data_IF_395160433143
#
_entry.id   IF_395160433143
#
_cell.length_a   1.000
_cell.length_b   1.000
_cell.length_c   1.000
_cell.angle_alpha   90.00
_cell.angle_beta   90.00
_cell.angle_gamma   90.00
#
_symmetry.space_group_name_H-M   'P 1'
#
loop_
_entity.id
_entity.type
_entity.pdbx_description
1 polymer ?
#
# COMPACT_ATOMS: atom_id res chain seq x y z
N UNK A 1 -5.27 -56.43 54.39
CA UNK A 1 -5.46 -55.23 54.23
C UNK A 1 -4.94 -54.81 52.60
N UNK A 2 -5.63 -54.82 51.84
CA UNK A 2 -5.02 -54.36 50.43
C UNK A 2 -5.42 -52.84 50.01
N UNK A 3 -3.97 -52.43 49.70
CA UNK A 3 -4.35 -51.20 49.25
C UNK A 3 -4.36 -50.64 47.85
N UNK A 4 -5.88 -50.82 47.57
CA UNK A 4 -6.02 -50.54 45.78
C UNK A 4 -5.41 -48.77 45.79
N UNK A 5 -4.34 -48.66 44.95
CA UNK A 5 -4.14 -47.57 44.56
C UNK A 5 -5.02 -46.68 43.46
N UNK A 6 -6.10 -45.80 43.61
CA UNK A 6 -6.54 -45.38 41.96
C UNK A 6 -5.70 -44.26 41.51
N UNK A 7 -5.37 -44.88 40.19
CA UNK A 7 -4.72 -44.17 39.19
C UNK A 7 -5.53 -43.47 38.25
N UNK A 8 -5.87 -41.93 38.49
CA UNK A 8 -6.45 -40.84 38.17
C UNK A 8 -5.67 -40.26 36.76
N UNK A 9 -6.60 -40.81 35.90
CA UNK A 9 -5.81 -40.48 34.84
C UNK A 9 -6.51 -39.28 34.08
N UNK A 10 -5.76 -38.34 33.78
CA UNK A 10 -5.93 -37.18 33.36
C UNK A 10 -5.82 -36.81 31.55
N UNK A 11 -6.96 -36.55 31.18
CA UNK A 11 -6.94 -36.82 29.84
C UNK A 11 -7.29 -35.26 29.39
N UNK A 12 -5.75 -34.72 28.87
CA UNK A 12 -5.69 -33.24 28.38
C UNK A 12 -6.38 -33.57 26.85
N UNK A 13 -7.71 -33.13 26.63
CA UNK A 13 -8.45 -32.41 25.17
C UNK A 13 -7.71 -31.34 25.05
N UNK A 14 -6.08 -31.41 24.26
CA UNK A 14 -5.79 -30.42 23.04
C UNK A 14 -7.02 -30.27 22.57
N UNK A 15 -7.51 -29.72 22.43
CA UNK A 15 -8.62 -28.46 21.76
C UNK A 15 -7.38 -27.98 20.34
N UNK A 16 -7.47 -28.89 19.20
CA UNK A 16 -7.08 -28.29 17.88
C UNK A 16 -7.71 -27.14 17.62
N UNK A 17 -7.58 -26.05 17.88
CA UNK A 17 -8.06 -24.65 17.30
C UNK A 17 -7.54 -25.10 15.80
N UNK A 18 -8.30 -24.94 14.53
CA UNK A 18 -8.47 -25.07 13.47
C UNK A 18 -8.28 -23.59 12.94
N UNK A 19 -6.78 -22.90 13.05
CA UNK A 19 -6.68 -21.97 12.31
C UNK A 19 -7.44 -21.74 11.07
N UNK A 20 -8.54 -21.82 10.97
CA UNK A 20 -9.51 -21.19 9.39
C UNK A 20 -8.77 -20.33 8.55
N UNK A 21 -8.70 -20.68 7.61
CA UNK A 21 -8.40 -18.96 6.44
C UNK A 21 -9.19 -18.26 6.33
N UNK A 22 -8.73 -17.20 6.67
CA UNK A 22 -9.84 -15.91 6.32
C UNK A 22 -10.52 -16.51 4.92
N UNK A 23 -12.23 -15.84 4.49
CA UNK A 23 -12.55 -15.96 3.48
C UNK A 23 -12.52 -14.25 3.04
N UNK A 24 -11.80 -14.56 1.69
CA UNK A 24 -11.85 -12.98 1.15
C UNK A 24 -12.48 -12.89 -0.34
N UNK A 25 -13.47 -11.86 -0.38
CA UNK A 25 -14.57 -11.81 -1.76
C UNK A 25 -14.12 -10.44 -2.08
N UNK A 26 -14.23 -10.59 -3.58
CA UNK A 26 -14.41 -9.06 -4.47
C UNK A 26 -15.53 -8.92 -5.44
N UNK A 27 -16.00 -7.93 -5.38
CA UNK A 27 -17.18 -7.63 -6.08
C UNK A 27 -17.25 -6.31 -7.02
N UNK A 28 -16.88 -6.36 -8.41
CA UNK A 28 -17.21 -4.93 -9.00
C UNK A 28 -18.66 -4.50 -9.34
N UNK A 29 -18.55 -3.00 -8.72
CA UNK A 29 -19.61 -2.68 -8.92
C UNK A 29 -19.66 -1.06 -9.48
N UNK A 30 -20.00 -0.35 -10.61
CA UNK A 30 -19.76 0.66 -11.32
C UNK A 30 -17.87 0.85 -11.35
N UNK A 31 -17.53 1.87 -11.14
CA UNK A 31 -16.01 1.80 -11.31
C UNK A 31 -15.72 1.97 -9.77
N UNK A 32 -16.24 0.66 -9.48
CA UNK A 32 -15.00 0.00 -8.17
C UNK A 32 -14.99 -1.33 -7.88
N UNK A 33 -14.13 -1.96 -7.13
CA UNK A 33 -13.94 -3.47 -6.81
C UNK A 33 -14.03 -3.27 -5.30
N UNK A 34 -15.27 -3.64 -4.88
CA UNK A 34 -15.22 -3.75 -3.36
C UNK A 34 -14.47 -5.05 -2.85
N UNK A 35 -13.74 -5.05 -1.62
CA UNK A 35 -13.04 -6.08 -1.01
C UNK A 35 -13.56 -6.52 0.41
N UNK A 36 -14.21 -7.47 0.88
CA UNK A 36 -14.38 -7.79 2.06
C UNK A 36 -13.73 -9.07 2.40
N UNK A 37 -13.32 -9.13 3.77
CA UNK A 37 -12.63 -9.89 4.65
C UNK A 37 -13.73 -11.23 5.57
N UNK A 38 -14.40 -12.04 5.89
CA UNK A 38 -15.15 -12.66 6.31
C UNK A 38 -16.39 -11.94 6.94
N UNK A 39 -17.28 -11.45 5.68
CA UNK A 39 -17.86 -10.57 5.27
C UNK A 39 -17.58 -9.15 6.06
N UNK A 40 -16.96 -8.52 6.37
CA UNK A 40 -16.57 -7.00 6.78
C UNK A 40 -15.77 -6.33 5.67
N UNK A 41 -16.14 -5.54 5.11
CA UNK A 41 -15.70 -4.60 4.24
C UNK A 41 -14.19 -4.21 4.63
N UNK A 42 -13.80 -4.11 3.22
CA UNK A 42 -11.83 -3.67 3.60
C UNK A 42 -11.52 -2.89 2.85
N UNK A 43 -11.74 -3.05 2.12
CA UNK A 43 -11.49 -1.61 0.70
C UNK A 43 -12.38 -1.64 -0.09
N UNK A 44 -11.70 -0.66 -1.52
CA UNK A 44 -12.26 -0.73 -2.94
C UNK A 44 -10.88 -0.25 -3.57
N UNK A 45 -11.08 -1.19 -4.15
CA UNK A 45 -10.18 0.03 -5.90
C UNK A 45 -11.03 0.73 -6.66
N UNK A 46 -11.17 2.03 -6.33
CA UNK A 46 -11.65 2.51 -7.19
C UNK A 46 -10.96 3.19 -8.20
N UNK A 47 -11.31 3.14 -9.47
CA UNK A 47 -10.98 3.13 -11.27
C UNK A 47 -12.04 4.33 -11.90
N UNK A 48 -12.58 5.16 -11.32
CA UNK A 48 -13.68 6.29 -12.05
C UNK A 48 -12.53 7.22 -13.10
N UNK A 49 -12.90 7.57 -14.09
CA UNK A 49 -12.42 7.95 -15.25
C UNK A 49 -12.38 10.04 -14.78
N UNK A 50 -13.39 10.07 -13.49
CA UNK A 50 -13.33 11.45 -12.79
C UNK A 50 -12.08 11.35 -12.19
N UNK A 51 -11.55 10.18 -11.55
CA UNK A 51 -10.46 10.67 -10.73
C UNK A 51 -9.22 11.03 -11.41
N UNK A 52 -8.09 11.30 -10.52
CA UNK A 52 -7.13 11.50 -10.96
C UNK A 52 -5.69 10.45 -11.56
N UNK A 53 -6.16 9.09 -10.98
CA UNK A 53 -6.02 8.25 -10.67
C UNK A 53 -6.66 6.88 -9.96
N UNK A 54 -6.52 5.88 -10.42
CA UNK A 54 -6.37 4.81 -9.56
C UNK A 54 -6.47 4.60 -8.30
N UNK A 55 -7.22 4.55 -7.11
CA UNK A 55 -6.61 4.40 -5.82
C UNK A 55 -7.56 3.49 -4.80
N UNK A 56 -7.10 2.90 -3.55
CA UNK A 56 -7.58 2.11 -2.67
C UNK A 56 -8.16 3.27 -1.50
N UNK A 57 -9.37 3.27 -1.29
CA UNK A 57 -10.00 3.61 -0.15
C UNK A 57 -11.56 3.33 0.51
N UNK A 58 -11.74 3.04 1.17
CA UNK A 58 -11.03 2.87 2.66
C UNK A 58 -10.07 2.27 2.66
N UNK A 59 -8.96 2.23 3.67
CA UNK A 59 -8.56 1.22 3.56
C UNK A 59 -8.34 0.44 5.33
N UNK A 60 -9.31 -0.31 5.56
CA UNK A 60 -9.64 -0.16 6.98
C UNK A 60 -8.64 -1.24 7.88
N UNK A 61 -8.87 -0.72 8.96
CA UNK A 61 -7.91 -1.66 10.15
C UNK A 61 -8.94 -2.81 10.36
N UNK A 62 -8.00 -3.97 10.81
CA UNK A 62 -8.41 -5.39 11.14
C UNK A 62 -9.11 -5.20 12.36
N UNK A 63 -9.28 -5.06 13.29
CA UNK A 63 -9.35 -4.37 14.62
C UNK A 63 -10.42 -3.46 15.31
N UNK A 64 -10.35 -2.02 14.29
CA UNK A 64 -11.24 -1.08 14.54
C UNK A 64 -12.77 -1.03 13.94
N UNK A 65 -11.98 -1.47 12.31
CA UNK A 65 -12.77 -1.91 11.48
C UNK A 65 -13.12 -0.49 10.50
N UNK A 66 -12.80 0.94 11.17
CA UNK A 66 -12.53 2.31 10.53
C UNK A 66 -10.81 1.92 9.91
N UNK A 67 -10.98 3.06 8.51
CA UNK A 67 -9.92 3.31 7.50
C UNK A 67 -8.77 4.09 8.37
N UNK A 68 -7.42 3.56 8.12
CA UNK A 68 -6.31 3.82 8.75
C UNK A 68 -5.80 4.67 7.61
N UNK A 69 -6.48 4.85 6.32
CA UNK A 69 -6.20 6.00 5.34
C UNK A 69 -7.53 7.18 5.06
N UNK A 70 -6.63 8.22 5.40
CA UNK A 70 -7.36 9.46 4.47
C UNK A 70 -7.28 9.83 3.16
N UNK A 71 -8.61 10.43 2.67
CA UNK A 71 -8.91 10.60 1.27
C UNK A 71 -9.00 12.63 1.11
N UNK A 72 -7.87 13.15 0.57
CA UNK A 72 -8.46 14.75 0.33
C UNK A 72 -9.02 15.46 1.31
N UNK A 73 -8.18 15.59 2.50
CA UNK A 73 -8.16 16.32 3.24
C UNK A 73 -8.04 17.57 3.00
N UNK A 74 -8.38 18.70 3.91
CA UNK A 74 -8.98 20.02 2.92
C UNK A 74 -7.69 20.70 2.55
N UNK A 75 -5.94 20.31 3.21
CA UNK A 75 -5.06 21.06 3.22
C UNK A 75 -4.22 20.22 2.00
N UNK A 76 -4.70 18.66 1.59
CA UNK A 76 -3.97 18.14 0.82
C UNK A 76 -4.36 17.31 -0.09
N UNK A 77 -5.45 18.21 -0.93
CA UNK A 77 -6.54 17.51 -1.99
C UNK A 77 -6.08 16.80 -2.57
N UNK A 78 -5.01 16.42 -3.19
CA UNK A 78 -4.32 15.51 -4.07
C UNK A 78 -3.94 14.27 -3.32
N UNK A 79 -3.84 14.13 -1.73
CA UNK A 79 -3.77 13.17 -1.41
C UNK A 79 -4.94 11.88 -1.17
N UNK A 80 -4.95 10.68 -2.10
CA UNK A 80 -5.90 9.83 -2.30
C UNK A 80 -5.45 8.56 -1.51
N UNK A 81 -5.90 8.84 -0.21
CA UNK A 81 -5.39 7.21 0.84
C UNK A 81 -4.24 6.70 0.42
N UNK A 82 -4.16 5.13 -0.51
CA UNK A 82 -3.33 4.55 -0.72
C UNK A 82 -3.11 4.36 -2.41
N UNK A 83 -2.22 4.97 -3.01
CA UNK A 83 -2.15 5.25 -4.69
C UNK A 83 -0.84 5.34 -4.97
N UNK A 84 -0.93 5.42 -6.88
CA UNK A 84 0.04 5.56 -7.90
C UNK A 84 0.00 6.46 -8.65
N UNK A 85 1.26 7.43 -8.84
CA UNK A 85 1.41 8.33 -9.26
C UNK A 85 2.63 9.11 -9.80
N UNK A 86 3.24 10.07 -10.89
CA UNK A 86 4.18 10.36 -10.54
C UNK A 86 3.79 12.22 -11.51
N UNK A 87 4.52 12.68 -10.58
CA UNK A 87 4.94 15.16 -10.90
C UNK A 87 5.98 14.31 -12.59
N UNK A 88 6.35 15.56 -12.75
CA UNK A 88 6.98 16.22 -13.78
C UNK A 88 7.40 14.72 -14.80
N UNK A 89 6.51 14.06 -15.34
CA UNK A 89 6.49 12.85 -16.30
C UNK A 89 6.34 13.47 -17.75
N UNK A 90 7.43 13.65 -18.68
CA UNK A 90 7.83 14.86 -19.76
C UNK A 90 6.95 16.17 -19.69
N UNK A 91 7.49 16.69 -18.65
CA UNK A 91 6.32 17.95 -18.58
C UNK A 91 4.68 18.02 -17.83
N UNK A 92 4.36 16.65 -17.67
CA UNK A 92 2.72 15.86 -17.26
C UNK A 92 3.05 15.93 -15.84
N UNK A 93 1.72 16.48 -15.30
CA UNK A 93 1.15 16.03 -13.58
C UNK A 93 0.22 14.75 -13.35
N UNK A 94 0.89 13.68 -13.19
CA UNK A 94 -0.17 12.39 -13.20
C UNK A 94 -0.28 12.07 -11.36
N UNK A 95 -0.23 13.29 -10.54
CA UNK A 95 0.03 13.31 -9.28
C UNK A 95 -1.44 14.08 -8.73
N UNK A 96 -0.49 15.47 -8.95
CA UNK A 96 -1.48 16.66 -8.34
C UNK A 96 -2.79 16.66 -8.73
N UNK A 97 -3.71 17.18 -8.19
CA UNK A 97 -4.87 18.40 -8.92
C UNK A 97 -4.84 18.61 -10.18
N UNK A 98 -5.64 19.14 -10.98
CA UNK A 98 -6.01 19.68 -12.64
C UNK A 98 -5.44 18.19 -13.24
N UNK A 99 -6.74 17.72 -13.93
CA UNK A 99 -7.04 16.61 -14.59
C UNK A 99 -6.37 17.00 -16.24
N UNK A 100 -6.30 18.40 -16.29
CA UNK A 100 -5.91 18.84 -17.82
C UNK A 100 -4.48 18.76 -17.68
N UNK A 101 -3.63 18.95 -16.34
CA UNK A 101 -1.99 18.09 -16.45
C UNK A 101 -1.70 17.20 -16.27
N UNK A 102 -2.60 16.05 -16.64
CA UNK A 102 -2.71 15.00 -16.63
C UNK A 102 -3.23 13.93 -15.94
N UNK A 103 -3.54 12.68 -16.08
CA UNK A 103 -3.88 11.81 -15.17
C UNK A 103 -3.82 10.42 -15.35
N UNK A 104 -3.71 9.45 -15.12
CA UNK A 104 -3.81 8.49 -15.00
C UNK A 104 -5.40 7.18 -15.11
N UNK A 105 -5.50 6.94 -16.37
CA UNK A 105 -7.21 5.99 -16.57
C UNK A 105 -6.94 4.61 -16.82
N UNK A 106 -8.11 4.01 -15.59
CA UNK A 106 -7.99 3.06 -16.40
C UNK A 106 -8.90 2.49 -17.48
N UNK A 107 -8.35 1.34 -18.16
CA UNK A 107 -8.91 0.88 -19.87
C UNK A 107 -9.69 -0.30 -19.07
N UNK A 108 -8.95 -0.79 -18.05
CA UNK A 108 -9.38 -2.51 -18.06
C UNK A 108 -9.51 -2.94 -16.16
N UNK A 109 -10.00 -2.76 -15.57
CA UNK A 109 -9.86 -3.21 -14.51
C UNK A 109 -10.78 -4.53 -14.66
N UNK A 110 -10.34 -5.44 -13.77
CA UNK A 110 -10.94 -6.90 -13.77
C UNK A 110 -10.51 -7.65 -12.25
N UNK A 111 -11.18 -8.50 -11.83
CA UNK A 111 -11.82 -9.33 -11.20
C UNK A 111 -10.54 -10.88 -11.64
N UNK A 112 -9.32 -10.88 -11.68
CA UNK A 112 -9.01 -12.34 -11.91
C UNK A 112 -9.30 -13.28 -10.87
N UNK A 113 -9.59 -13.37 -9.86
CA UNK A 113 -10.20 -14.31 -8.16
C UNK A 113 -10.78 -13.41 -7.78
N UNK A 114 -12.00 -14.07 -7.72
CA UNK A 114 -12.98 -13.49 -6.94
C UNK A 114 -13.20 -13.90 -5.49
N UNK A 115 -12.19 -14.53 -4.82
CA UNK A 115 -12.68 -15.34 -3.63
C UNK A 115 -11.97 -16.20 -3.55
N UNK A 116 -12.25 -16.77 -1.55
CA UNK A 116 -11.25 -17.72 -1.11
C UNK A 116 -10.05 -17.36 0.03
N UNK A 117 -9.14 -17.69 -0.19
CA UNK A 117 -7.97 -17.31 1.09
C UNK A 117 -6.98 -15.28 0.17
N UNK A 118 -7.49 -15.70 -1.16
CA UNK A 118 -7.15 -14.15 -1.51
C UNK A 118 -8.27 -14.09 -2.86
N UNK A 119 -7.83 -12.55 -2.96
CA UNK A 119 -8.56 -12.08 -4.36
C UNK A 119 -7.06 -11.51 -5.32
N UNK A 120 -7.45 -10.98 -6.30
CA UNK A 120 -6.65 -11.12 -7.58
C UNK A 120 -7.63 -10.19 -8.79
N UNK A 121 -7.05 -8.57 -8.37
CA UNK A 121 -7.63 -8.00 -9.09
C UNK A 121 -6.36 -7.51 -9.62
N UNK A 122 -6.34 -6.81 -11.19
CA UNK A 122 -5.63 -6.29 -12.68
C UNK A 122 -6.46 -5.03 -13.18
N UNK A 123 -5.91 -4.04 -13.55
CA UNK A 123 -6.01 -2.75 -14.15
C UNK A 123 -4.72 -2.76 -15.19
N UNK A 124 -5.37 -2.23 -16.47
CA UNK A 124 -4.54 -1.96 -17.80
C UNK A 124 -4.76 -0.28 -16.88
N UNK A 125 -4.07 0.56 -17.34
CA UNK A 125 -3.71 2.29 -17.21
C UNK A 125 -2.98 2.51 -18.21
N UNK A 126 -3.64 3.91 -18.93
CA UNK A 126 -3.04 5.09 -19.71
C UNK A 126 -2.55 6.12 -19.10
N UNK A 127 -2.06 6.60 -19.02
CA UNK A 127 -1.29 8.10 -18.69
C UNK A 127 -1.32 8.94 -19.74
N UNK A 128 -2.33 9.71 -19.40
CA UNK A 128 -2.74 11.01 -20.71
C UNK A 128 -2.59 12.14 -19.93
N UNK A 129 -2.36 13.12 -21.06
CA UNK A 129 -2.27 14.32 -21.04
C UNK A 129 -3.20 15.23 -22.49
N UNK A 130 -4.43 15.77 -21.84
CA UNK A 130 -4.54 16.73 -23.02
C UNK A 130 -3.67 17.24 -23.96
N UNK A 131 -3.60 17.05 -25.67
CA UNK A 131 -2.69 17.31 -26.61
C UNK A 131 -1.25 17.11 -26.70
N UNK A 132 -0.74 15.89 -25.98
CA UNK A 132 0.12 15.38 -25.59
C UNK A 132 0.07 13.99 -25.93
N UNK A 133 1.30 12.98 -26.59
CA UNK A 133 1.04 11.26 -26.34
C UNK A 133 1.27 11.17 -25.30
N UNK A 134 0.68 9.75 -25.16
CA UNK A 134 0.64 9.31 -23.97
C UNK A 134 2.09 8.61 -23.45
N UNK A 135 3.09 9.06 -22.40
CA UNK A 135 4.19 8.51 -22.56
C UNK A 135 4.57 7.45 -21.95
N UNK A 136 3.41 6.80 -21.28
CA UNK A 136 3.59 5.69 -20.37
C UNK A 136 1.95 4.45 -20.30
N UNK A 137 1.80 3.16 -20.39
CA UNK A 137 1.01 2.72 -20.39
C UNK A 137 1.36 1.59 -18.89
N UNK A 138 0.19 1.62 -18.26
CA UNK A 138 1.36 0.48 -16.76
C UNK A 138 -0.24 -0.58 -16.91
N UNK A 139 0.31 -1.96 -16.06
CA UNK A 139 -0.10 -2.90 -15.84
C UNK A 139 0.06 -3.25 -14.25
N UNK A 140 -1.18 -2.85 -13.42
CA UNK A 140 -1.38 -3.31 -12.11
C UNK A 140 -1.73 -4.95 -11.77
N UNK A 141 -1.33 -4.83 -10.88
CA UNK A 141 -1.71 -6.15 -10.08
C UNK A 141 -1.24 -6.64 -8.51
N UNK A 142 -2.54 -6.75 -8.02
CA UNK A 142 -3.12 -6.84 -6.83
C UNK A 142 -3.51 -8.04 -5.75
N UNK A 143 -2.96 -8.68 -5.48
CA UNK A 143 -3.14 -10.18 -4.72
C UNK A 143 -3.52 -9.29 -3.03
N UNK A 144 -4.62 -9.97 -2.37
CA UNK A 144 -5.12 -9.38 -1.54
C UNK A 144 -5.33 -10.70 -0.59
N UNK A 145 -4.54 -10.87 0.79
CA UNK A 145 -4.44 -11.48 1.56
C UNK A 145 -5.03 -11.58 2.64
N UNK A 146 -5.38 -12.15 3.98
CA UNK A 146 -5.23 -11.91 5.38
C UNK A 146 -5.13 -13.43 6.14
N UNK A 147 -3.51 -13.27 6.77
CA UNK A 147 -2.77 -14.02 6.99
C UNK A 147 -2.82 -14.57 8.59
N UNK A 148 -3.92 -13.52 9.56
CA UNK A 148 -4.34 -13.44 10.52
C UNK A 148 -5.52 -12.65 10.87
N UNK A 149 -6.09 -12.98 12.18
CA UNK A 149 -7.53 -11.81 12.32
C UNK A 149 -6.71 -10.50 12.37
N UNK A 150 -5.49 -10.09 12.58
CA UNK A 150 -5.36 -8.74 12.59
C UNK A 150 -3.80 -8.40 12.09
N UNK A 151 -3.56 -9.08 10.59
CA UNK A 151 -3.03 -8.57 9.19
C UNK A 151 -3.63 -8.87 8.07
N UNK A 152 -3.85 -7.59 6.99
CA UNK A 152 -4.56 -7.66 5.85
C UNK A 152 -2.98 -7.40 5.10
N UNK A 153 -2.78 -7.81 4.07
CA UNK A 153 -1.83 -7.55 3.28
C UNK A 153 -2.52 -7.20 1.81
N UNK A 154 -1.62 -6.06 1.21
CA UNK A 154 -1.80 -6.16 -0.16
C UNK A 154 -0.96 -6.19 -1.29
N UNK A 155 -0.60 -7.11 -1.98
CA UNK A 155 0.71 -7.00 -2.87
C UNK A 155 0.29 -6.27 -3.89
N UNK A 156 1.28 -5.66 -4.50
CA UNK A 156 0.79 -4.77 -5.58
C UNK A 156 1.97 -4.67 -6.76
N UNK A 157 1.96 -5.22 -7.75
CA UNK A 157 2.89 -5.39 -8.67
C UNK A 157 2.29 -4.15 -9.59
N UNK A 158 3.59 -3.41 -10.38
CA UNK A 158 2.92 -2.27 -11.24
C UNK A 158 4.06 -2.65 -12.65
N UNK A 159 3.74 -3.41 -13.22
CA UNK A 159 4.36 -2.92 -15.08
C UNK A 159 4.20 -1.52 -15.43
N UNK A 160 5.45 -0.51 -15.84
CA UNK A 160 4.85 0.33 -16.35
C UNK A 160 5.72 0.22 -17.74
N UNK A 161 5.55 0.63 -19.17
CA UNK A 161 5.66 0.16 -20.07
C UNK A 161 5.53 1.74 -20.81
N UNK A 162 7.03 1.95 -21.50
CA UNK A 162 7.32 3.34 -21.81
C UNK A 162 7.21 3.47 -23.64
N UNK A 163 6.21 4.68 -23.77
CA UNK A 163 5.32 4.28 -25.09
C UNK A 163 5.89 5.22 -26.08
N UNK A 164 6.98 6.25 -25.13
CA UNK A 164 8.01 7.38 -26.47
C UNK A 164 8.92 6.91 -25.08
N UNK A 165 10.17 8.04 -24.90
CA UNK A 165 11.06 8.43 -24.32
C UNK A 165 10.47 9.04 -23.20
N UNK A 166 10.90 8.86 -21.48
CA UNK A 166 10.05 9.47 -20.87
C UNK A 166 11.57 9.98 -19.87
N UNK A 167 11.13 10.97 -19.62
CA UNK A 167 12.10 11.59 -18.57
C UNK A 167 11.38 12.07 -17.40
N UNK A 168 11.53 11.63 -16.25
CA UNK A 168 11.37 12.13 -14.83
C UNK A 168 11.73 13.22 -14.35
N UNK A 169 11.94 14.49 -14.32
CA UNK A 169 12.81 15.36 -13.27
C UNK A 169 12.56 15.18 -11.39
N UNK A 170 13.21 15.87 -10.92
CA UNK A 170 13.26 15.96 -10.04
C UNK A 170 12.09 15.95 -9.08
N UNK A 171 11.62 15.39 -8.58
CA UNK A 171 9.89 15.43 -7.40
C UNK A 171 9.72 14.70 -6.48
N UNK A 172 9.38 15.03 -5.47
CA UNK A 172 8.93 14.74 -4.64
C UNK A 172 7.49 14.21 -4.29
N UNK A 173 6.79 13.85 -5.72
CA UNK A 173 5.47 13.63 -5.97
C UNK A 173 5.69 12.28 -6.74
N UNK A 174 5.95 10.92 -6.47
CA UNK A 174 6.17 9.91 -7.07
C UNK A 174 5.92 8.77 -6.51
N UNK A 175 5.72 8.10 -6.99
CA UNK A 175 5.33 6.62 -7.02
C UNK A 175 4.09 6.10 -6.59
N UNK A 176 4.77 5.19 -5.49
CA UNK A 176 3.58 3.97 -4.74
C UNK A 176 3.48 5.26 -3.21
N UNK A 177 2.28 5.48 -2.70
CA UNK A 177 2.01 6.37 -1.56
C UNK A 177 0.93 6.06 -1.09
N UNK A 178 1.13 6.71 0.01
CA UNK A 178 0.03 6.40 1.19
C UNK A 178 -0.33 7.78 2.34
N UNK A 179 -1.25 8.11 2.66
CA UNK A 179 -1.61 8.91 3.47
C UNK A 179 -2.59 8.55 4.50
N UNK A 180 -2.24 8.53 5.68
CA UNK A 180 -2.66 7.74 6.95
C UNK A 180 -3.84 8.95 7.56
N UNK A 181 -5.06 8.00 8.03
CA UNK A 181 -6.09 9.06 8.85
C UNK A 181 -5.31 9.33 9.97
N UNK A 182 -5.85 11.08 10.12
CA UNK A 182 -5.05 11.84 11.31
C UNK A 182 -4.81 11.53 12.57
N UNK A 183 -5.81 10.92 13.15
CA UNK A 183 -5.54 10.09 14.52
C UNK A 183 -4.45 9.12 14.79
N UNK A 184 -4.08 8.62 13.45
CA UNK A 184 -2.76 7.61 13.49
C UNK A 184 -1.79 8.55 12.85
N UNK A 185 -1.52 9.81 12.78
CA UNK A 185 -0.57 10.41 12.16
C UNK A 185 0.32 10.74 13.72
N UNK A 186 1.70 11.02 13.55
CA UNK A 186 2.64 11.48 14.76
C UNK A 186 2.10 13.16 15.23
N UNK A 187 1.58 13.72 14.30
CA UNK A 187 0.81 15.19 15.19
C UNK A 187 0.12 14.82 16.40
N UNK A 188 -0.64 13.71 16.13
CA UNK A 188 -2.09 12.98 17.00
C UNK A 188 -1.37 12.09 17.86
N UNK A 189 -0.31 11.76 18.16
CA UNK A 189 0.25 10.88 19.15
C UNK A 189 0.35 9.34 18.16
N UNK A 190 0.25 9.21 17.27
CA UNK A 190 1.02 7.66 16.30
C UNK A 190 2.59 8.21 16.37
N UNK A 191 2.85 7.02 15.74
CA UNK A 191 4.08 6.68 14.84
C UNK A 191 4.68 6.31 14.09
N UNK A 192 5.51 6.73 13.47
CA UNK A 192 6.48 6.93 12.08
C UNK A 192 7.98 5.90 12.51
N UNK A 193 7.74 4.50 11.87
CA UNK A 193 9.53 4.14 12.17
C UNK A 193 9.52 3.39 11.00
N UNK A 194 11.62 3.21 10.44
CA UNK A 194 11.60 2.61 9.48
C UNK A 194 12.28 1.30 9.92
N UNK A 195 12.69 0.32 9.35
CA UNK A 195 13.18 -0.93 8.97
C UNK A 195 14.51 -0.77 10.09
N UNK A 196 15.15 0.54 10.53
CA UNK A 196 16.19 0.70 11.48
C UNK A 196 15.84 1.40 12.87
N UNK A 197 14.73 1.51 12.78
CA UNK A 197 14.31 1.72 14.34
C UNK A 197 13.90 3.53 14.38
N UNK A 198 14.72 4.26 13.57
CA UNK A 198 14.34 5.43 13.25
C UNK A 198 13.06 6.09 13.53
N UNK A 199 12.38 7.44 14.26
CA UNK A 199 11.15 7.45 14.25
C UNK A 199 11.14 9.62 14.01
N UNK A 200 9.88 9.10 13.71
CA UNK A 200 9.31 10.64 12.99
C UNK A 200 9.77 10.85 11.84
N UNK A 201 9.23 12.43 11.17
CA UNK A 201 10.16 12.92 9.35
C UNK A 201 11.38 13.02 10.14
N UNK A 202 11.53 13.63 11.41
CA UNK A 202 13.38 13.89 11.46
C UNK A 202 14.27 13.40 11.24
N UNK A 203 13.97 12.32 11.39
CA UNK A 203 15.03 10.91 11.62
C UNK A 203 15.02 9.80 10.28
N UNK A 204 13.76 9.98 9.52
CA UNK A 204 12.92 8.69 8.71
C UNK A 204 13.51 10.01 6.70
N UNK A 205 12.86 10.89 7.08
CA UNK A 205 12.95 11.91 5.89
C UNK A 205 14.34 12.22 4.77
N UNK A 206 14.32 11.55 3.78
CA UNK A 206 15.48 11.04 3.37
C UNK A 206 16.06 10.20 3.27
N UNK A 207 15.94 9.11 4.39
CA UNK A 207 16.78 7.95 4.39
C UNK A 207 16.30 6.98 3.64
N UNK A 208 16.97 5.93 3.07
CA UNK A 208 16.81 4.74 2.49
C UNK A 208 16.22 3.38 3.89
N UNK A 209 15.13 3.21 3.40
CA UNK A 209 14.78 1.98 4.22
C UNK A 209 14.13 0.91 3.38
N UNK A 210 14.25 -0.60 3.45
CA UNK A 210 13.46 -1.52 3.08
C UNK A 210 11.77 -1.11 3.58
N UNK A 211 11.41 -0.32 4.24
CA UNK A 211 10.20 -0.66 4.42
C UNK A 211 9.73 0.97 5.72
N UNK A 212 8.48 0.94 5.91
CA UNK A 212 8.23 2.40 6.63
C UNK A 212 7.11 1.95 6.90
N UNK A 213 6.15 2.06 8.78
CA UNK A 213 5.39 2.05 9.29
C UNK A 213 4.71 3.17 9.72
N UNK A 214 3.58 3.70 9.13
CA UNK A 214 2.73 4.41 10.48
C UNK A 214 1.64 3.28 11.42
N UNK A 215 1.62 3.61 12.65
CA UNK A 215 0.91 3.10 13.46
C UNK A 215 0.08 4.41 15.05
N UNK A 216 -1.00 3.75 15.47
CA UNK A 216 -1.64 4.58 16.21
C UNK A 216 -2.54 4.44 17.19
N UNK A 217 -2.55 4.91 17.98
CA UNK A 217 -4.32 4.62 19.21
C UNK A 217 -5.56 4.75 18.43
N UNK A 218 -6.30 4.33 18.58
CA UNK A 218 -7.51 4.58 18.20
C UNK A 218 -9.12 3.65 19.04
N UNK A 219 -9.42 5.08 20.00
CA UNK A 219 -9.93 4.27 21.09
C UNK A 219 -9.24 3.27 21.90
N UNK A 220 -9.62 1.88 21.78
CA UNK A 220 -8.40 1.08 22.41
C UNK A 220 -7.84 -0.01 22.18
N UNK A 221 -7.53 0.29 20.62
CA UNK A 221 -7.16 -0.45 19.64
C UNK A 221 -5.59 0.88 19.22
N UNK A 222 -4.32 -0.26 19.21
CA UNK A 222 -3.43 0.23 18.50
C UNK A 222 -3.32 -0.31 16.82
N UNK A 223 -3.53 0.35 15.77
CA UNK A 223 -3.22 0.04 14.14
C UNK A 223 -2.58 0.81 13.69
N UNK A 224 -1.97 0.23 12.58
CA UNK A 224 -1.04 0.77 11.23
C UNK A 224 -1.04 0.14 10.38
N UNK A 225 -0.34 1.07 9.31
CA UNK A 225 -0.22 0.29 7.58
C UNK A 225 1.44 0.56 7.49
N UNK A 226 2.13 -0.61 7.32
CA UNK A 226 2.82 -0.44 6.70
C UNK A 226 3.63 -0.17 4.82
N UNK A 227 4.39 0.17 4.43
CA UNK A 227 4.52 -0.47 3.09
C UNK A 227 6.20 -1.03 2.73
N UNK A 228 6.17 -2.15 2.60
CA UNK A 228 7.33 -2.60 2.05
C UNK A 228 7.90 -2.61 0.90
N UNK A 229 9.13 -2.24 0.19
CA UNK A 229 9.79 -2.45 -1.00
C UNK A 229 10.65 -3.44 -1.56
N UNK A 230 9.99 -4.18 -2.81
CA UNK A 230 10.74 -5.61 -2.79
C UNK A 230 12.15 -5.28 -3.66
N UNK A 231 12.97 -6.25 -2.68
CA UNK A 231 14.26 -6.22 -3.19
C UNK A 231 14.56 -5.99 -4.78
N UNK A 232 13.82 -6.36 -5.67
CA UNK A 232 13.93 -6.58 -7.27
C UNK A 232 13.33 -5.16 -7.30
N UNK A 233 13.34 -4.18 -6.81
CA UNK A 233 12.77 -2.57 -7.33
C UNK A 233 14.20 -1.96 -7.80
N UNK A 234 14.28 -1.24 -9.00
CA UNK A 234 15.48 -1.08 -9.77
C UNK A 234 16.55 0.33 -8.35
N UNK A 235 15.72 0.71 -7.30
CA UNK A 235 15.65 1.95 -6.60
C UNK A 235 15.86 1.10 -4.82
N UNK A 236 15.89 -0.55 -4.94
CA UNK A 236 15.58 -0.48 -4.19
C UNK A 236 16.73 -0.78 -2.86
N UNK A 237 17.15 -0.01 -1.49
CA UNK A 237 15.71 0.24 -0.36
C UNK A 237 15.95 2.35 -1.27
N UNK A 238 14.71 2.41 -1.89
CA UNK A 238 14.67 3.93 -2.02
C UNK A 238 14.61 4.80 -0.69
N UNK A 239 15.00 6.25 -1.03
CA UNK A 239 14.94 6.87 0.11
C UNK A 239 13.44 7.34 0.46
N UNK A 240 12.79 7.39 1.90
CA UNK A 240 11.47 7.78 2.09
C UNK A 240 11.06 9.14 2.13
N UNK A 241 10.13 9.78 1.80
CA UNK A 241 9.11 10.88 1.77
C UNK A 241 8.38 10.73 3.33
N UNK A 242 8.66 11.40 3.85
CA UNK A 242 7.64 11.39 5.37
C UNK A 242 7.15 12.70 5.89
N UNK A 243 6.02 12.10 6.03
CA UNK A 243 5.84 13.57 7.04
C UNK A 243 4.65 13.68 8.50
N UNK A 244 5.29 14.15 9.17
CA UNK A 244 4.25 13.47 10.92
C UNK A 244 2.80 13.60 10.50
N UNK A 245 2.40 14.37 9.43
CA UNK A 245 0.69 14.80 9.44
C UNK A 245 0.26 13.31 9.00
N UNK A 246 1.08 12.36 8.53
CA UNK A 246 0.95 10.82 8.13
C UNK A 246 1.00 10.71 6.60
N UNK A 247 1.82 11.52 6.04
CA UNK A 247 2.51 11.14 4.28
C UNK A 247 3.80 10.59 4.57
N UNK A 248 3.43 9.50 3.36
CA UNK A 248 4.87 8.70 3.54
C UNK A 248 5.08 7.52 2.04
N UNK A 249 5.81 7.63 1.44
CA UNK A 249 5.80 7.44 0.20
C UNK A 249 7.30 7.28 -0.35
N UNK A 250 8.03 5.76 -0.40
CA UNK A 250 9.36 5.41 -0.99
C UNK A 250 9.60 6.38 -2.51
N UNK A 251 10.56 7.20 -2.77
CA UNK A 251 10.22 8.45 -3.30
C UNK A 251 11.93 8.24 -4.18
N UNK A 252 12.32 7.59 -4.94
CA UNK A 252 13.18 7.84 -5.44
C UNK A 252 13.58 8.94 -6.54
N UNK A 253 12.55 9.34 -6.99
CA UNK A 253 12.66 10.39 -8.01
C UNK A 253 12.77 11.85 -7.21
N UNK A 254 12.85 11.78 -6.14
CA UNK A 254 13.24 12.97 -4.86
C UNK A 254 15.07 13.31 -4.96
N UNK A 255 15.15 12.30 -4.27
CA UNK A 255 16.76 11.77 -4.43
C UNK A 255 17.25 10.97 -5.92
N UNK A 256 17.61 11.48 -6.84
CA UNK A 256 17.93 10.97 -7.73
C UNK A 256 19.57 10.48 -8.21
N UNK A 257 19.57 9.57 -8.73
CA UNK A 257 21.51 9.08 -8.43
C UNK A 257 22.23 10.29 -9.40
N UNK A 258 22.98 10.99 -8.88
CA UNK A 258 24.34 11.95 -9.42
C UNK A 258 22.83 13.55 -9.66
N UNK A 259 22.13 13.70 -9.10
CA UNK A 259 20.86 14.39 -8.98
C UNK A 259 20.53 14.93 -10.50
N UNK A 260 20.67 13.64 -10.97
CA UNK A 260 20.12 13.90 -12.97
C UNK A 260 18.57 13.56 -12.70
N UNK A 261 18.27 13.83 -14.19
CA UNK A 261 16.95 13.44 -14.16
C UNK A 261 16.72 12.09 -14.93
N UNK A 262 15.42 10.83 -14.39
CA UNK A 262 15.11 9.43 -14.74
C UNK A 262 14.94 10.02 -16.17
N UNK A 263 15.70 9.12 -17.07
CA UNK A 263 15.65 8.70 -18.26
C UNK A 263 15.37 7.05 -18.66
N UNK A 264 14.09 7.04 -18.97
CA UNK A 264 14.09 5.66 -20.04
C UNK A 264 13.54 6.03 -21.38
N UNK A 265 13.85 4.40 -22.26
CA UNK A 265 13.37 4.74 -23.29
C UNK A 265 12.41 4.02 -23.72
N UNK A 266 11.49 4.65 -25.17
CA UNK A 266 10.43 3.99 -25.64
C UNK A 266 10.43 2.54 -25.92
N UNK A 267 9.52 2.01 -25.34
CA UNK A 267 9.82 0.21 -25.32
C UNK A 267 10.50 -0.59 -23.94
N UNK A 268 11.31 0.24 -23.23
CA UNK A 268 11.27 -0.17 -22.06
C UNK A 268 10.33 -0.66 -20.86
N UNK A 269 10.43 -1.64 -20.17
CA UNK A 269 9.41 -1.84 -18.91
C UNK A 269 10.58 -1.94 -17.25
N UNK A 270 9.59 -1.20 -16.67
CA UNK A 270 9.71 -0.89 -15.38
C UNK A 270 9.15 -2.01 -14.77
N UNK A 271 9.45 -2.44 -14.02
CA UNK A 271 8.55 -3.09 -12.79
C UNK A 271 8.55 -2.87 -11.27
N UNK A 272 7.49 -2.38 -10.67
CA UNK A 272 7.56 -2.19 -9.48
C UNK A 272 6.79 -2.78 -8.74
N UNK A 273 6.88 -3.15 -6.99
CA UNK A 273 6.74 -4.36 -6.53
C UNK A 273 6.87 -3.86 -5.42
N UNK A 274 5.74 -3.74 -4.17
CA UNK A 274 5.24 -3.11 -2.89
C UNK A 274 4.48 -4.17 -2.08
N UNK A 275 4.84 -4.19 -0.92
CA UNK A 275 3.13 -4.69 0.14
C UNK A 275 2.50 -3.69 0.85
N UNK A 276 1.93 -3.72 0.74
CA UNK A 276 1.08 -3.16 2.34
C UNK A 276 0.41 -3.95 3.02
N UNK A 277 0.90 -3.96 4.39
CA UNK A 277 0.61 -4.82 5.65
C UNK A 277 0.27 -3.56 6.45
N UNK A 278 -1.76 -4.10 6.64
CA UNK A 278 -2.56 -3.56 7.07
C UNK A 278 -2.47 -4.10 8.35
N UNK A 279 -2.47 -3.64 9.69
CA UNK A 279 -1.84 -4.27 10.97
C UNK A 279 -2.60 -4.21 12.02
N UNK A 280 -3.09 -4.76 13.10
CA UNK A 280 -3.28 -4.18 14.66
C UNK A 280 -1.87 -4.15 15.28
N UNK A 281 -1.66 -3.65 16.31
CA UNK A 281 -0.66 -3.44 17.12
C UNK A 281 0.52 -2.45 16.65
N UNK A 282 1.36 -2.27 16.82
CA UNK A 282 2.51 -1.12 15.88
C UNK A 282 3.32 -1.97 15.36
N UNK A 283 4.51 -1.68 14.69
CA UNK A 283 5.66 -2.09 13.92
C UNK A 283 6.02 -3.61 14.27
N UNK A 284 6.03 -3.32 15.46
CA UNK A 284 7.02 -4.73 15.78
C UNK A 284 5.63 -6.08 16.53
N UNK A 285 4.96 -5.44 17.38
CA UNK A 285 3.46 -6.52 17.39
C UNK A 285 3.41 -6.76 16.40
N UNK A 286 3.20 -6.37 15.09
CA UNK A 286 2.52 -6.94 13.74
C UNK A 286 3.98 -7.60 12.84
N UNK A 287 4.86 -7.83 13.43
CA UNK A 287 6.28 -8.25 13.24
C UNK A 287 6.35 -7.71 12.02
N UNK A 288 6.28 -6.40 11.26
CA UNK A 288 6.36 -6.06 9.77
C UNK A 288 8.04 -6.69 9.49
N UNK A 289 9.07 -6.61 10.36
CA UNK A 289 10.79 -7.40 10.19
C UNK A 289 10.09 -8.71 9.31
N UNK A 290 9.38 -9.81 10.11
CA UNK A 290 9.64 -10.81 9.85
C UNK A 290 8.48 -11.06 8.09
N UNK A 291 7.43 -10.15 8.13
CA UNK A 291 6.34 -10.26 7.21
C UNK A 291 7.27 -9.81 5.82
N UNK A 292 8.33 -8.70 6.12
CA UNK A 292 9.51 -8.12 5.15
C UNK A 292 10.48 -9.11 4.65
N UNK A 293 10.66 -10.29 5.47
CA UNK A 293 11.87 -11.11 5.28
C UNK A 293 11.33 -12.21 4.39
N UNK A 294 9.50 -12.58 4.68
CA UNK A 294 8.38 -13.24 3.98
C UNK A 294 8.26 -13.02 2.40
N UNK A 295 8.44 -11.42 2.18
CA UNK A 295 8.16 -10.93 0.96
C UNK A 295 9.58 -10.45 0.01
N UNK A 296 10.90 -10.80 0.50
CA UNK A 296 11.50 -10.94 -0.14
C UNK A 296 12.30 -11.78 -1.15
#
# INVERSE_FOLDING_TARGET
>A
MSKFKLILCFVILLGFVQLRAAKISAVKVGSKINVTIDGKYFTSYIFSSDEKYPFFYPVNGPLSGGSVTSMRNGEYPHHSSLFFGCDQVNGGNYWQEGLERGRIISINAEILKEGGDSVVITDECIWSRPGAISPVKDIRRFIITSPSASVRLIDVEITMEMLIDVTIKKTNHSLFSARMAADLSVKNGGKLVNAEGMSGEKATFGIASPWMDFSGKRGDFVEGMAILQHPSNPWFPSPWFTRDYGFFSPTPMYWPKDDKETVMKKGEKLVLRYRVVVHGGNASEAKVSELFEQYK
#
